data_IF_207462431263
#
_entry.id   IF_207462431263
#
_cell.length_a   1.000
_cell.length_b   1.000
_cell.length_c   1.000
_cell.angle_alpha   90.00
_cell.angle_beta   90.00
_cell.angle_gamma   90.00
#
_symmetry.space_group_name_H-M   'P 1'
#
loop_
_entity.id
_entity.type
_entity.pdbx_description
1 polymer ?
#
# COMPACT_ATOMS: atom_id res chain seq x y z
N UNK A 1 -18.37 -5.21 -10.82
CA UNK A 1 -17.26 -6.16 -11.19
C UNK A 1 -16.06 -6.03 -10.64
N UNK A 2 -15.74 -6.66 -9.39
CA UNK A 2 -14.57 -6.34 -8.45
C UNK A 2 -13.23 -7.26 -9.43
N UNK A 3 -12.28 -6.44 -9.79
CA UNK A 3 -10.94 -6.68 -10.05
C UNK A 3 -10.77 -7.36 -9.48
N UNK A 4 -10.33 -8.67 -9.35
CA UNK A 4 -9.52 -9.59 -8.38
C UNK A 4 -8.15 -9.66 -7.91
N UNK A 5 -7.70 -8.57 -7.38
CA UNK A 5 -6.76 -8.00 -6.23
C UNK A 5 -5.44 -9.22 -6.33
N UNK A 6 -4.84 -9.56 -7.18
CA UNK A 6 -3.65 -10.88 -7.42
C UNK A 6 -3.15 -10.82 -6.10
N UNK A 7 -3.03 -12.10 -5.13
CA UNK A 7 -1.91 -11.84 -4.13
C UNK A 7 -0.98 -12.55 -4.49
N UNK A 8 0.28 -11.39 -4.42
CA UNK A 8 1.70 -11.64 -4.63
C UNK A 8 2.09 -12.26 -3.38
N UNK A 9 1.79 -13.78 -3.43
CA UNK A 9 2.61 -15.31 -2.09
C UNK A 9 4.41 -14.92 -2.65
N UNK A 10 4.91 -14.97 -1.31
CA UNK A 10 6.32 -14.17 -1.88
C UNK A 10 6.29 -15.82 -0.83
N UNK A 11 6.65 -16.96 -1.77
CA UNK A 11 7.41 -18.31 -1.70
C UNK A 11 9.18 -18.16 -1.53
N UNK A 12 9.52 -17.76 -0.53
CA UNK A 12 11.05 -17.77 -0.56
C UNK A 12 11.35 -18.95 0.07
N UNK A 13 11.91 -20.03 -1.17
CA UNK A 13 12.88 -21.22 -0.93
C UNK A 13 14.21 -20.67 -0.60
N UNK A 14 14.80 -19.54 -0.85
CA UNK A 14 15.98 -19.30 -0.58
C UNK A 14 16.44 -19.29 0.72
N UNK A 15 17.02 -20.45 1.24
CA UNK A 15 17.63 -20.44 2.62
C UNK A 15 19.20 -19.67 2.40
N UNK A 16 19.33 -18.87 1.53
CA UNK A 16 19.94 -17.51 1.40
C UNK A 16 19.88 -16.71 3.27
N UNK A 17 20.78 -16.64 3.62
CA UNK A 17 21.05 -15.50 5.22
C UNK A 17 20.03 -14.42 4.36
N UNK A 18 19.50 -13.70 5.15
CA UNK A 18 18.46 -12.36 4.89
C UNK A 18 19.05 -11.29 5.15
N UNK A 19 20.10 -10.43 4.52
CA UNK A 19 21.16 -9.70 4.32
C UNK A 19 20.23 -8.31 4.51
N UNK A 20 20.81 -7.56 5.18
CA UNK A 20 20.45 -6.45 6.09
C UNK A 20 19.98 -5.13 4.85
N UNK A 21 19.84 -5.58 3.63
CA UNK A 21 19.65 -4.49 2.71
C UNK A 21 17.82 -4.92 2.14
N UNK A 22 17.49 -6.36 2.43
CA UNK A 22 15.95 -7.32 2.23
C UNK A 22 15.39 -7.33 3.60
N UNK A 23 15.88 -6.96 4.92
CA UNK A 23 15.30 -6.99 5.78
C UNK A 23 14.61 -5.42 5.87
N UNK A 24 15.33 -4.16 5.51
CA UNK A 24 14.87 -2.65 5.20
C UNK A 24 14.07 -2.90 4.39
N UNK A 25 14.56 -3.35 2.84
CA UNK A 25 13.45 -3.39 2.14
C UNK A 25 12.17 -3.73 2.63
N UNK A 26 12.03 -4.99 3.37
CA UNK A 26 10.70 -5.27 4.27
C UNK A 26 10.19 -4.83 4.69
N UNK A 27 10.67 -4.24 5.89
CA UNK A 27 10.39 -2.97 6.68
C UNK A 27 9.82 -2.09 5.68
N UNK A 28 10.18 -1.32 4.92
CA UNK A 28 9.56 -0.55 4.24
C UNK A 28 8.13 -0.82 3.19
N UNK A 29 8.34 -2.34 2.89
CA UNK A 29 7.37 -2.96 2.39
C UNK A 29 6.28 -2.80 3.47
N UNK A 30 6.34 -3.46 4.36
CA UNK A 30 5.27 -3.73 5.70
C UNK A 30 4.71 -2.11 5.92
N UNK A 31 5.38 -1.48 6.23
CA UNK A 31 5.08 -0.11 6.10
C UNK A 31 4.41 0.71 5.38
N UNK A 32 4.10 0.72 3.81
CA UNK A 32 3.51 1.13 2.82
C UNK A 32 2.08 0.63 2.73
N UNK A 33 2.46 -1.04 2.77
CA UNK A 33 1.04 -1.96 3.14
C UNK A 33 0.06 -1.46 4.29
N UNK A 34 0.50 -0.96 5.10
CA UNK A 34 0.00 -1.05 6.32
C UNK A 34 -0.66 0.91 6.24
N UNK A 35 0.37 1.49 5.86
CA UNK A 35 -0.30 2.60 5.89
C UNK A 35 -1.09 3.03 4.50
N UNK A 36 -1.26 2.02 3.32
CA UNK A 36 -2.12 2.26 2.00
C UNK A 36 -3.76 1.73 2.70
N UNK A 37 -3.51 0.61 3.57
CA UNK A 37 -4.70 0.13 4.23
C UNK A 37 -5.32 1.20 4.83
N UNK A 38 -4.58 1.93 5.99
CA UNK A 38 -5.05 2.86 7.02
C UNK A 38 -5.48 3.94 5.97
N UNK A 39 -4.98 4.75 5.28
CA UNK A 39 -5.58 5.58 3.74
C UNK A 39 -6.49 4.58 3.41
N UNK A 40 -6.93 3.89 3.13
CA UNK A 40 -7.84 3.47 1.90
C UNK A 40 -9.42 3.23 2.70
N UNK A 41 -9.05 3.03 3.92
CA UNK A 41 -10.20 3.04 5.43
C UNK A 41 -10.59 4.25 5.96
N UNK A 42 -9.75 5.15 5.84
CA UNK A 42 -9.95 6.12 6.16
C UNK A 42 -10.70 7.12 5.09
N UNK A 43 -10.32 6.66 3.83
CA UNK A 43 -11.34 7.25 2.21
C UNK A 43 -12.49 6.73 2.57
N UNK A 44 -13.07 5.27 2.30
CA UNK A 44 -14.05 4.54 2.45
C UNK A 44 -14.70 5.12 3.62
N UNK A 45 -14.60 5.41 4.72
CA UNK A 45 -14.99 5.75 5.53
C UNK A 45 -15.71 7.37 5.61
N UNK A 46 -15.09 8.00 5.13
CA UNK A 46 -15.30 9.41 4.55
C UNK A 46 -16.24 9.52 3.30
N UNK A 47 -15.90 8.53 2.43
CA UNK A 47 -17.28 8.29 1.37
C UNK A 47 -18.22 8.08 1.72
N UNK A 48 -18.31 6.83 2.84
CA UNK A 48 -19.60 6.21 3.47
C UNK A 48 -20.14 7.57 3.96
N UNK A 49 -19.47 8.41 5.00
CA UNK A 49 -20.36 9.69 5.95
C UNK A 49 -20.66 10.13 4.81
N UNK A 50 -20.30 10.66 3.97
CA UNK A 50 -20.52 12.12 2.98
C UNK A 50 -21.86 11.02 1.97
N UNK A 51 -22.01 9.93 1.74
CA UNK A 51 -22.70 9.52 0.98
C UNK A 51 -24.25 8.77 1.18
N UNK A 52 -23.70 8.97 2.43
CA UNK A 52 -25.05 8.04 3.59
C UNK A 52 -25.44 8.54 4.75
N UNK A 53 -25.99 9.77 4.33
CA UNK A 53 -26.39 10.79 5.17
C UNK A 53 -27.44 10.71 6.01
N UNK A 54 -28.36 9.98 5.44
CA UNK A 54 -29.85 8.78 6.33
C UNK A 54 -29.66 8.35 7.12
N UNK A 55 -28.75 7.07 7.04
CA UNK A 55 -28.24 6.30 8.51
C UNK A 55 -27.53 6.59 9.67
N UNK A 56 -27.45 8.42 9.77
CA UNK A 56 -26.74 9.14 10.93
C UNK A 56 -27.53 9.88 11.36
N UNK A 57 -28.58 10.25 10.40
CA UNK A 57 -29.84 11.14 10.41
C UNK A 57 -29.92 12.07 12.25
N UNK A 58 -30.57 10.94 12.73
CA UNK A 58 -30.61 11.13 13.99
C UNK A 58 -29.52 11.73 14.29
N UNK A 59 -28.43 11.20 14.74
CA UNK A 59 -26.82 11.82 15.25
C UNK A 59 -26.01 13.00 15.05
N UNK A 60 -27.02 13.43 13.71
CA UNK A 60 -26.73 14.71 12.81
C UNK A 60 -27.61 15.61 13.76
N UNK A 61 -29.05 15.44 13.69
CA UNK A 61 -29.97 15.84 14.14
C UNK A 61 -29.45 16.41 15.92
N UNK A 62 -29.18 15.21 16.65
CA UNK A 62 -28.47 16.07 17.67
C UNK A 62 -27.51 16.68 18.18
N UNK A 63 -26.59 16.28 17.28
CA UNK A 63 -25.04 16.57 17.70
C UNK A 63 -24.63 17.20 15.75
N UNK A 64 -24.88 17.57 15.54
CA UNK A 64 -24.34 18.43 13.71
C UNK A 64 -22.82 18.52 14.07
N UNK A 65 -22.48 19.39 15.21
CA UNK A 65 -20.99 19.48 15.72
C UNK A 65 -20.01 18.38 15.74
N UNK A 66 -20.42 17.52 16.36
CA UNK A 66 -19.87 16.03 16.65
C UNK A 66 -19.33 15.40 14.92
N UNK A 67 -20.96 15.77 14.12
CA UNK A 67 -20.30 14.45 13.24
C UNK A 67 -19.62 15.55 11.89
N UNK A 68 -19.55 16.90 12.17
CA UNK A 68 -18.78 17.74 11.36
C UNK A 68 -17.00 17.75 11.91
N UNK A 69 -16.91 17.45 13.56
CA UNK A 69 -15.56 17.10 13.89
C UNK A 69 -14.89 15.46 13.39
N UNK A 70 -15.80 14.69 13.26
CA UNK A 70 -15.46 13.68 12.72
C UNK A 70 -15.13 13.56 11.23
N UNK A 71 -15.90 13.94 10.43
CA UNK A 71 -15.52 14.28 8.99
C UNK A 71 -14.36 15.06 8.91
N UNK A 72 -14.17 16.24 9.59
CA UNK A 72 -12.95 16.65 9.77
C UNK A 72 -11.82 16.19 10.05
N UNK A 73 -11.69 15.50 11.18
CA UNK A 73 -10.76 14.50 11.56
C UNK A 73 -10.26 13.59 10.89
N UNK A 74 -10.99 13.01 10.02
CA UNK A 74 -10.63 11.85 9.37
C UNK A 74 -9.83 12.84 7.89
N UNK A 75 -10.57 13.71 7.51
CA UNK A 75 -9.83 14.78 6.22
C UNK A 75 -8.48 14.94 6.61
N UNK A 76 -8.23 15.30 7.98
CA UNK A 76 -6.86 15.72 8.13
C UNK A 76 -6.33 14.92 8.40
N UNK A 77 -6.45 13.85 8.65
CA UNK A 77 -5.79 12.65 8.84
C UNK A 77 -5.39 12.05 7.55
N UNK A 78 -5.91 11.79 6.66
CA UNK A 78 -5.94 11.13 5.24
C UNK A 78 -5.07 12.22 4.32
N UNK A 79 -5.17 13.50 4.88
CA UNK A 79 -4.34 14.43 4.14
C UNK A 79 -2.70 14.41 4.71
N UNK A 80 -2.82 14.19 6.01
CA UNK A 80 -1.27 13.72 6.97
C UNK A 80 -0.58 12.99 6.68
N UNK A 81 -1.51 11.59 6.20
CA UNK A 81 -0.82 10.24 5.96
C UNK A 81 -0.33 10.03 4.17
N UNK A 82 -0.71 11.03 3.48
CA UNK A 82 -0.79 11.18 2.19
C UNK A 82 0.77 12.10 1.90
N UNK A 83 0.51 12.78 2.56
CA UNK A 83 1.35 14.08 3.34
C UNK A 83 2.87 13.37 3.33
N UNK A 84 3.07 12.79 4.14
CA UNK A 84 4.01 11.98 4.77
C UNK A 84 4.60 11.02 3.53
N UNK A 85 4.01 9.91 2.70
CA UNK A 85 4.20 9.31 1.55
C UNK A 85 5.15 9.91 0.77
N UNK A 86 4.50 11.63 0.06
CA UNK A 86 5.20 12.49 -1.04
C UNK A 86 6.10 13.18 -0.30
N UNK A 87 6.22 13.76 0.74
CA UNK A 87 7.38 14.41 1.34
C UNK A 87 8.82 13.92 1.08
N UNK A 88 9.72 14.87 0.16
CA UNK A 88 10.68 14.09 0.20
C UNK A 88 11.62 13.98 0.85
N UNK A 89 11.62 14.77 2.03
CA UNK A 89 12.88 15.16 2.97
C UNK A 89 12.21 14.27 4.75
N UNK A 90 11.07 13.21 4.25
CA UNK A 90 10.83 12.71 5.70
C UNK A 90 11.50 10.93 5.06
N UNK A 91 11.70 10.19 5.92
CA UNK A 91 13.00 9.20 5.84
C UNK A 91 12.15 8.18 5.20
N UNK A 92 10.79 8.15 5.69
CA UNK A 92 9.80 7.08 4.99
C UNK A 92 9.24 7.60 3.26
N UNK A 93 9.78 8.29 3.21
CA UNK A 93 8.77 8.82 1.57
C UNK A 93 8.85 7.57 0.45
N UNK A 94 8.46 7.56 -0.50
CA UNK A 94 8.31 7.50 -1.61
C UNK A 94 9.63 7.48 -2.44
N UNK A 95 10.04 8.58 -2.55
CA UNK A 95 11.09 8.88 -3.03
C UNK A 95 12.48 8.16 -2.80
N UNK A 96 12.55 8.28 -1.13
CA UNK A 96 13.42 7.37 -0.50
C UNK A 96 13.45 6.10 -0.72
N UNK A 97 12.59 5.41 -1.03
CA UNK A 97 11.75 3.94 -1.11
C UNK A 97 12.72 3.99 -2.17
N UNK A 98 12.17 4.13 -3.40
CA UNK A 98 12.60 3.73 -4.67
C UNK A 98 13.97 4.42 -4.91
N UNK A 99 14.88 5.41 -4.22
CA UNK A 99 15.83 5.30 -4.41
C UNK A 99 17.01 4.09 -3.80
N UNK A 100 16.43 3.59 -2.64
CA UNK A 100 16.68 2.54 -1.85
C UNK A 100 16.67 1.36 -2.83
N UNK A 101 15.86 1.29 -3.18
CA UNK A 101 15.46 -0.36 -4.30
C UNK A 101 16.24 0.16 -5.36
N UNK A 102 16.56 1.19 -5.96
CA UNK A 102 17.50 1.41 -7.50
C UNK A 102 18.36 1.36 -6.71
N UNK A 103 19.39 1.59 -5.91
CA UNK A 103 20.96 1.63 -5.51
C UNK A 103 21.02 0.32 -4.71
N UNK A 104 20.27 -0.83 -4.26
CA UNK A 104 20.44 -2.15 -3.73
C UNK A 104 19.77 -3.21 -4.74
N UNK A 105 19.24 -3.12 -5.85
CA UNK A 105 18.52 -3.96 -6.64
C UNK A 105 18.77 -5.17 -6.31
N UNK A 106 20.21 -5.55 -7.11
CA UNK A 106 20.96 -6.83 -6.97
C UNK A 106 21.01 -7.80 -5.65
N UNK A 107 20.62 -6.96 -4.50
CA UNK A 107 20.73 -7.38 -3.14
C UNK A 107 19.40 -7.92 -2.70
N UNK A 108 18.11 -7.00 -2.79
CA UNK A 108 17.10 -6.98 -2.46
C UNK A 108 16.63 -8.36 -3.69
N UNK A 109 16.45 -8.30 -4.71
CA UNK A 109 15.89 -9.37 -5.19
C UNK A 109 16.72 -10.36 -6.39
N UNK A 110 17.23 -11.28 -5.42
CA UNK A 110 18.16 -12.06 -5.58
C UNK A 110 17.65 -13.75 -6.00
N UNK A 111 16.24 -13.46 -6.00
CA UNK A 111 15.18 -15.02 -6.53
C UNK A 111 14.30 -14.93 -7.67
N UNK A 112 13.93 -15.97 -8.05
CA UNK A 112 12.76 -16.02 -9.34
C UNK A 112 11.55 -15.74 -8.25
N UNK A 113 10.80 -14.75 -9.16
CA UNK A 113 9.11 -14.09 -8.35
C UNK A 113 8.22 -14.81 -9.55
N UNK A 114 7.10 -15.23 -8.78
CA UNK A 114 6.01 -16.04 -9.29
C UNK A 114 4.85 -15.56 -9.17
N UNK A 115 4.43 -15.53 -10.15
CA UNK A 115 2.76 -14.77 -10.07
C UNK A 115 1.98 -15.40 -9.76
N UNK A 116 1.28 -15.72 -9.23
CA UNK A 116 -0.03 -16.69 -8.71
C UNK A 116 -1.49 -15.96 -9.40
N UNK A 117 -2.11 -16.37 -10.52
CA UNK A 117 -2.98 -16.13 -11.23
C UNK A 117 -4.24 -16.63 -10.45
N UNK A 118 -5.66 -16.45 -9.91
CA UNK A 118 -6.43 -17.92 -9.23
C UNK A 118 -7.51 -17.39 -10.02
N UNK A 119 -8.31 -18.33 -11.06
CA UNK A 119 -9.16 -18.42 -11.32
C UNK A 119 -10.11 -19.45 -10.71
N UNK A 120 -11.18 -18.95 -9.78
CA UNK A 120 -11.88 -19.74 -9.31
C UNK A 120 -10.84 -20.71 -8.29
N UNK A 121 -11.21 -21.72 -8.08
CA UNK A 121 -10.29 -22.94 -7.30
C UNK A 121 -8.94 -23.26 -8.10
N UNK A 122 -8.78 -22.94 -9.05
CA UNK A 122 -7.64 -23.36 -10.02
C UNK A 122 -6.77 -22.50 -9.71
N UNK A 123 -5.38 -22.69 -9.55
CA UNK A 123 -3.99 -22.04 -9.43
C UNK A 123 -3.07 -22.28 -10.47
N UNK A 124 -2.95 -20.87 -11.62
CA UNK A 124 -1.78 -21.07 -12.55
C UNK A 124 -1.02 -20.29 -12.05
N UNK A 125 0.44 -20.90 -11.89
CA UNK A 125 1.66 -20.18 -11.69
C UNK A 125 2.63 -19.07 -12.29
N UNK A 126 3.22 -18.24 -13.29
CA UNK A 126 3.74 -17.71 -14.20
C UNK A 126 5.00 -17.18 -13.21
N UNK A 127 5.92 -17.79 -14.08
CA UNK A 127 7.28 -17.29 -13.28
C UNK A 127 7.65 -15.82 -13.92
N UNK A 128 7.75 -14.91 -13.44
CA UNK A 128 8.00 -13.63 -13.73
C UNK A 128 9.97 -12.88 -13.62
N UNK A 129 10.23 -12.95 -14.79
CA UNK A 129 11.53 -11.91 -14.87
C UNK A 129 10.92 -10.66 -15.07
N UNK A 130 11.80 -9.95 -13.58
CA UNK A 130 11.58 -8.32 -13.84
C UNK A 130 12.96 -8.07 -14.14
N UNK A 131 13.57 -6.96 -15.28
CA UNK A 131 14.50 -6.31 -15.41
C UNK A 131 14.24 -5.42 -14.41
N UNK A 132 15.56 -4.97 -13.97
CA UNK A 132 15.61 -3.31 -12.70
C UNK A 132 14.95 -2.38 -14.09
N UNK A 133 15.29 -2.38 -15.26
CA UNK A 133 14.78 -1.56 -16.89
C UNK A 133 13.63 -1.34 -16.38
N UNK A 134 12.89 -2.68 -16.89
CA UNK A 134 11.20 -2.84 -16.52
C UNK A 134 10.46 -2.11 -15.98
N UNK A 135 10.80 -2.27 -14.48
CA UNK A 135 9.99 -1.84 -13.27
C UNK A 135 10.31 -0.04 -13.56
N UNK A 136 11.54 0.53 -13.27
CA UNK A 136 11.96 1.87 -13.33
C UNK A 136 11.37 2.58 -14.59
N UNK A 137 11.59 2.18 -15.86
CA UNK A 137 10.83 2.68 -16.78
C UNK A 137 8.98 2.57 -16.32
N UNK A 138 8.35 2.03 -15.78
CA UNK A 138 6.87 1.96 -15.82
C UNK A 138 6.29 2.73 -14.43
N UNK A 139 7.28 3.54 -13.74
CA UNK A 139 7.31 4.40 -12.84
C UNK A 139 7.52 5.94 -12.84
N UNK A 140 8.32 6.31 -13.68
CA UNK A 140 8.78 7.43 -14.37
C UNK A 140 7.60 7.79 -15.43
#
# INVERSE_FOLDING_TARGET
MICGLGHIEYENKDTTPMNEQKERYLYFHDYYINKGKNIATTIAVLDYLTTHQEDYENISTISPSFVSAVINNFWAQAVIDLYAFYYKNNDLSFHKFFCYIKSNWNLIFTGDFYEYIYHGEEKTIKHIKFSQKDIFDAII
#
